data_IF_859556550377
#
_entry.id   IF_859556550377
#
_cell.length_a   1.000
_cell.length_b   1.000
_cell.length_c   1.000
_cell.angle_alpha   90.00
_cell.angle_beta   90.00
_cell.angle_gamma   90.00
#
_symmetry.space_group_name_H-M   'P 1'
#
loop_
_entity.id
_entity.type
_entity.pdbx_description
1 polymer ?
#
# COMPACT_ATOMS: atom_id res chain seq x y z
N UNK A 1 -15.04 4.92 -16.00
CA UNK A 1 -13.99 3.71 -16.42
C UNK A 1 -13.15 3.95 -15.16
N UNK A 2 -12.42 2.55 -14.87
CA UNK A 2 -11.01 2.58 -14.10
C UNK A 2 -10.20 2.95 -14.65
N UNK A 3 -9.04 3.95 -14.09
CA UNK A 3 -8.02 4.92 -15.16
C UNK A 3 -7.12 3.29 -15.36
N UNK A 4 -6.64 2.94 -16.52
CA UNK A 4 -5.40 1.94 -17.08
C UNK A 4 -4.33 2.03 -16.24
N UNK A 5 -3.81 1.22 -15.56
CA UNK A 5 -2.99 1.19 -15.14
C UNK A 5 -1.61 1.15 -15.66
N UNK A 6 -0.53 2.10 -15.70
CA UNK A 6 0.37 2.69 -15.72
C UNK A 6 2.08 1.61 -15.53
N UNK A 7 1.55 0.75 -15.82
CA UNK A 7 2.88 -0.72 -15.49
C UNK A 7 4.23 -0.54 -15.90
N UNK A 8 4.42 -0.04 -16.86
CA UNK A 8 5.35 0.07 -17.89
C UNK A 8 6.13 1.53 -17.44
N UNK A 9 6.46 1.92 -16.70
CA UNK A 9 6.68 3.32 -16.59
C UNK A 9 8.18 3.10 -15.65
N UNK A 10 8.81 4.20 -15.42
CA UNK A 10 10.35 4.47 -15.10
C UNK A 10 10.43 4.05 -13.10
N UNK A 11 9.16 4.46 -12.41
CA UNK A 11 8.84 4.78 -11.53
C UNK A 11 7.66 3.96 -10.61
N UNK A 12 7.72 3.39 -9.36
CA UNK A 12 6.74 3.15 -8.70
C UNK A 12 7.13 3.97 -7.47
N UNK A 13 5.96 4.65 -6.48
CA UNK A 13 5.91 4.98 -5.76
C UNK A 13 5.81 3.84 -4.71
N UNK A 14 6.65 3.77 -3.34
CA UNK A 14 6.36 2.79 -2.16
C UNK A 14 6.26 3.51 -0.85
N UNK A 15 5.60 3.33 -0.24
CA UNK A 15 5.19 3.91 1.30
C UNK A 15 4.56 2.97 2.66
N UNK A 16 5.12 2.77 3.05
CA UNK A 16 4.89 2.46 4.75
C UNK A 16 3.70 2.75 5.50
N UNK A 17 2.98 2.00 5.75
CA UNK A 17 1.29 1.49 5.84
C UNK A 17 1.66 1.42 7.45
N UNK A 18 0.68 1.13 8.16
CA UNK A 18 0.32 0.59 9.91
C UNK A 18 -0.37 -0.82 9.44
N UNK A 19 -1.00 -0.71 8.11
CA UNK A 19 -2.25 -1.82 7.63
C UNK A 19 -2.40 -1.70 6.52
N UNK A 20 -2.37 -2.97 5.55
CA UNK A 20 -2.95 -2.62 4.52
C UNK A 20 -4.39 -2.79 4.20
N UNK A 21 -5.28 -2.92 5.17
CA UNK A 21 -6.53 -2.75 4.96
C UNK A 21 -7.31 -1.26 5.32
N UNK A 22 -6.56 -0.76 6.16
CA UNK A 22 -6.72 0.86 5.48
C UNK A 22 -6.18 1.55 4.45
N UNK A 23 -4.96 1.41 4.22
CA UNK A 23 -4.34 1.74 2.99
C UNK A 23 -5.51 1.33 1.81
N UNK A 24 -6.26 0.06 1.94
CA UNK A 24 -7.02 -0.57 0.61
C UNK A 24 -8.50 0.33 0.88
N UNK A 25 -9.05 1.21 2.07
CA UNK A 25 -9.95 1.88 2.33
C UNK A 25 -9.61 3.19 2.11
N UNK A 26 -8.27 3.86 2.29
CA UNK A 26 -7.99 4.84 1.77
C UNK A 26 -7.82 5.63 0.43
N UNK A 27 -7.26 4.46 -0.48
CA UNK A 27 -6.69 4.29 -1.37
C UNK A 27 -8.45 4.74 -2.39
N UNK A 28 -9.65 3.25 -2.03
CA UNK A 28 -10.82 3.78 -2.37
C UNK A 28 -11.02 5.11 -2.34
N UNK A 29 -11.36 5.57 -0.87
CA UNK A 29 -11.83 6.48 -1.21
C UNK A 29 -11.12 7.82 -1.94
N UNK A 30 -9.66 7.76 -1.99
CA UNK A 30 -9.17 8.95 -2.91
C UNK A 30 -9.47 8.85 -4.35
N UNK A 31 -10.35 7.73 -4.88
CA UNK A 31 -10.24 7.44 -6.23
C UNK A 31 -8.86 6.10 -7.01
N UNK A 32 -8.28 6.15 -6.26
CA UNK A 32 -7.75 4.48 -7.24
C UNK A 32 -7.59 2.98 -5.82
N UNK A 33 -7.11 2.25 -5.71
CA UNK A 33 -7.39 0.90 -5.21
C UNK A 33 -5.79 -0.01 -5.12
N UNK A 34 -6.16 -0.22 -4.36
CA UNK A 34 -4.80 -1.34 -3.87
C UNK A 34 -5.41 -2.67 -4.31
N UNK A 35 -4.67 -3.61 -5.18
CA UNK A 35 -4.88 -5.29 -5.37
C UNK A 35 -6.02 -5.75 -4.27
N UNK A 36 -6.68 -7.23 -4.40
CA UNK A 36 -7.38 -7.30 -3.18
C UNK A 36 -6.62 -8.54 -2.19
N UNK A 37 -6.76 -8.83 -1.09
CA UNK A 37 -5.80 -9.13 0.00
C UNK A 37 -5.17 -10.85 -0.83
N UNK A 38 -5.70 -11.05 -1.14
CA UNK A 38 -5.21 -12.44 -2.14
C UNK A 38 -4.18 -12.35 -3.20
N UNK A 39 -4.12 -11.00 -3.43
CA UNK A 39 -2.88 -10.40 -4.12
C UNK A 39 -1.58 -9.66 -2.82
N UNK A 40 -1.13 -10.09 -1.85
CA UNK A 40 -0.63 -9.54 -0.75
C UNK A 40 0.08 -10.75 -0.74
N UNK A 41 1.52 -10.04 -1.01
CA UNK A 41 3.23 -11.26 -0.84
C UNK A 41 4.00 -10.35 0.00
N UNK A 42 4.78 -11.60 0.93
CA UNK A 42 6.15 -11.09 1.56
C UNK A 42 7.00 -10.94 1.29
N UNK A 43 7.87 -9.46 1.26
CA UNK A 43 9.02 -9.40 0.64
C UNK A 43 9.85 -8.40 2.33
N UNK A 44 10.71 -9.42 2.30
CA UNK A 44 11.98 -8.91 3.37
C UNK A 44 11.32 -8.87 4.32
N UNK A 45 10.66 -9.80 5.12
CA UNK A 45 9.86 -10.02 6.19
C UNK A 45 8.80 -8.85 6.06
N UNK A 46 8.37 -8.24 5.51
CA UNK A 46 7.35 -6.95 5.26
C UNK A 46 5.87 -7.67 4.56
N UNK A 47 4.65 -7.57 4.47
CA UNK A 47 3.02 -7.92 3.89
C UNK A 47 3.59 -6.38 3.03
N UNK A 48 3.47 -7.07 1.54
CA UNK A 48 3.15 -5.91 0.41
C UNK A 48 1.95 -5.95 -0.11
N UNK A 49 1.84 -4.87 -1.02
CA UNK A 49 0.12 -4.59 -1.80
C UNK A 49 0.52 -3.44 -2.73
N UNK A 50 0.27 -4.46 -4.02
CA UNK A 50 0.17 -3.23 -5.19
C UNK A 50 -0.79 -2.69 -5.28
N UNK A 51 -1.19 -1.48 -6.33
CA UNK A 51 -2.36 -0.65 -6.61
C UNK A 51 -2.10 0.02 -7.64
N UNK A 52 -2.91 1.30 -7.55
CA UNK A 52 -2.80 2.64 -8.84
C UNK A 52 -3.57 3.63 -8.01
N UNK A 53 -2.82 4.70 -8.38
CA UNK A 53 -3.52 6.18 -7.67
C UNK A 53 -4.81 6.52 -9.07
N UNK A 54 -5.78 7.44 -8.79
CA UNK A 54 -6.87 8.09 -9.67
C UNK A 54 -6.61 7.95 -11.06
N UNK A 55 -5.06 8.40 -11.33
CA UNK A 55 -4.35 8.70 -12.34
C UNK A 55 -4.31 7.42 -13.48
N UNK A 56 -3.75 6.31 -12.53
CA UNK A 56 -3.13 4.69 -12.65
C UNK A 56 -1.75 4.65 -12.58
N UNK A 57 -1.29 5.34 -12.27
CA UNK A 57 0.48 5.37 -11.59
C UNK A 57 0.41 4.25 -10.45
N UNK A 58 1.50 3.23 -11.35
CA UNK A 58 2.03 2.01 -10.21
C UNK A 58 2.53 2.58 -8.70
N UNK A 59 1.54 2.24 -7.27
CA UNK A 59 1.75 2.14 -6.56
C UNK A 59 2.42 0.96 -5.37
N UNK A 60 3.09 1.25 -4.57
CA UNK A 60 3.34 -0.02 -3.85
C UNK A 60 3.08 0.24 -1.70
N UNK A 61 2.27 -0.43 -1.09
CA UNK A 61 2.46 -0.38 -0.11
C UNK A 61 2.81 -1.55 1.10
N UNK A 62 3.34 -1.30 1.90
CA UNK A 62 3.98 -2.06 3.11
C UNK A 62 3.58 -1.88 4.14
N UNK A 63 3.12 -3.09 4.61
CA UNK A 63 2.90 -3.09 5.87
C UNK A 63 4.03 -3.26 6.67
N UNK A 64 4.30 -2.15 7.52
CA UNK A 64 5.49 -2.23 8.58
C UNK A 64 4.95 -2.05 9.90
N UNK A 65 5.36 -2.95 10.74
CA UNK A 65 4.95 -3.35 11.91
C UNK A 65 4.92 -1.94 13.05
N UNK A 66 4.13 -1.00 13.08
CA UNK A 66 4.25 -0.23 14.31
C UNK A 66 4.90 -0.34 15.64
N UNK A 67 6.36 -0.21 15.70
CA UNK A 67 6.42 -0.89 16.71
C UNK A 67 5.49 0.39 18.31
N UNK A 68 5.06 -0.87 18.91
CA UNK A 68 3.96 0.26 19.57
C UNK A 68 4.81 0.76 20.53
N UNK A 69 5.23 1.89 20.87
CA UNK A 69 5.87 2.70 22.00
C UNK A 69 5.88 1.98 23.53
N UNK A 70 6.44 1.28 24.09
CA UNK A 70 6.76 0.69 25.16
C UNK A 70 6.83 1.80 26.33
N UNK A 71 5.60 2.11 26.69
CA UNK A 71 5.67 3.04 27.88
C UNK A 71 7.12 3.44 28.81
N UNK A 72 7.30 4.12 28.50
CA UNK A 72 8.81 4.78 29.49
C UNK A 72 8.55 4.82 30.83
N UNK A 73 8.61 3.67 31.30
CA UNK A 73 8.26 3.64 32.98
C UNK A 73 9.38 4.85 33.61
N UNK A 74 8.83 5.79 34.05
CA UNK A 74 9.73 6.81 35.39
C UNK A 74 9.08 6.68 36.71
#
# INVERSE_FOLDING_TARGET
TPPVRRENTAFKLSFAVASLADARAAAKAAGGELDPPEKEWDFQGLRVCDGCDPEGNMIQVREVAVETDLPTEA
#
